data_IF_708953756314
#
_entry.id   IF_708953756314
#
_cell.length_a   1.000
_cell.length_b   1.000
_cell.length_c   1.000
_cell.angle_alpha   90.00
_cell.angle_beta   90.00
_cell.angle_gamma   90.00
#
_symmetry.space_group_name_H-M   'P 1'
#
loop_
_entity.id
_entity.type
_entity.pdbx_description
1 polymer ?
#
# COMPACT_ATOMS: atom_id res chain seq x y z
N UNK A 1 -14.90 20.28 -11.65
CA UNK A 1 -14.58 20.56 -10.13
C UNK A 1 -13.62 21.14 -9.43
N UNK A 2 -13.54 22.44 -8.96
CA UNK A 2 -12.82 23.14 -8.25
C UNK A 2 -11.76 22.52 -7.45
N UNK A 3 -10.41 22.62 -7.74
CA UNK A 3 -9.30 22.25 -7.42
C UNK A 3 -8.95 22.02 -5.65
N UNK A 4 -10.03 22.74 -4.86
CA UNK A 4 -9.66 22.54 -3.73
C UNK A 4 -9.54 21.55 -2.76
N UNK A 5 -10.16 20.37 -3.03
CA UNK A 5 -9.84 19.07 -2.40
C UNK A 5 -8.65 18.54 -2.28
N UNK A 6 -7.98 18.73 -3.96
CA UNK A 6 -6.64 17.85 -4.01
C UNK A 6 -5.74 18.95 -3.67
N UNK A 7 -5.62 20.07 -2.95
CA UNK A 7 -4.76 21.02 -2.48
C UNK A 7 -5.24 21.22 -0.96
N UNK A 8 -6.42 21.28 -0.60
CA UNK A 8 -6.36 20.93 0.94
C UNK A 8 -5.90 19.58 1.72
N UNK A 9 -5.88 18.46 1.20
CA UNK A 9 -5.71 17.14 1.16
C UNK A 9 -4.08 16.82 0.51
N UNK A 10 -3.45 17.71 -0.12
CA UNK A 10 -2.25 17.14 -0.79
C UNK A 10 -2.51 16.47 -1.45
N UNK A 11 -3.20 16.06 -2.12
CA UNK A 11 -3.46 14.48 -2.75
C UNK A 11 -2.58 14.32 -3.90
N UNK A 12 -1.80 13.69 -3.77
CA UNK A 12 -0.54 13.40 -5.00
C UNK A 12 -1.04 12.09 -6.22
N UNK A 13 -2.36 11.42 -6.03
CA UNK A 13 -2.82 10.58 -6.59
C UNK A 13 -4.19 10.14 -6.14
N UNK A 14 -4.86 9.67 -7.46
CA UNK A 14 -6.28 9.06 -6.57
C UNK A 14 -6.24 7.82 -7.28
N UNK A 15 -8.29 7.00 -6.71
CA UNK A 15 -8.48 6.07 -7.46
C UNK A 15 -10.06 6.07 -7.15
N UNK A 16 -10.51 6.46 -8.47
CA UNK A 16 -11.86 5.94 -8.38
C UNK A 16 -12.43 4.48 -7.88
N UNK A 17 -13.20 4.62 -7.64
CA UNK A 17 -14.21 3.31 -7.00
C UNK A 17 -15.05 2.64 -8.51
N UNK A 18 -15.37 1.64 -8.73
CA UNK A 18 -16.15 1.80 -10.43
C UNK A 18 -17.55 2.10 -10.08
N UNK A 19 -17.99 2.02 -9.40
CA UNK A 19 -19.60 2.64 -8.58
C UNK A 19 -19.43 4.45 -8.79
N UNK A 20 -18.18 5.10 -8.74
CA UNK A 20 -17.58 6.16 -8.82
C UNK A 20 -18.72 7.03 -7.45
N UNK A 21 -19.00 6.25 -6.75
CA UNK A 21 -19.52 6.82 -5.44
C UNK A 21 -18.32 7.41 -4.62
N UNK A 22 -17.05 6.29 -4.36
CA UNK A 22 -16.25 6.83 -3.34
C UNK A 22 -14.63 6.83 -4.19
N UNK A 23 -13.72 7.61 -3.78
CA UNK A 23 -12.25 8.17 -4.33
C UNK A 23 -11.46 7.58 -2.93
N UNK A 24 -10.43 6.96 -3.76
CA UNK A 24 -9.43 6.37 -2.43
C UNK A 24 -8.42 7.77 -2.87
N UNK A 25 -8.11 8.68 -1.96
CA UNK A 25 -7.14 9.98 -2.05
C UNK A 25 -5.63 9.27 -1.16
N UNK A 26 -5.16 9.56 -2.33
CA UNK A 26 -3.08 9.10 -2.42
C UNK A 26 -2.57 10.37 -1.55
N UNK A 27 -2.12 10.18 -0.49
CA UNK A 27 -1.51 11.34 -0.23
C UNK A 27 0.09 11.33 0.89
N UNK A 28 0.83 11.91 0.87
CA UNK A 28 2.40 11.76 1.43
C UNK A 28 2.90 10.38 1.04
N UNK A 29 3.29 10.48 -0.34
CA UNK A 29 4.20 9.38 -1.17
C UNK A 29 5.23 8.99 -0.98
N UNK A 30 5.93 8.27 -0.24
CA UNK A 30 7.25 7.60 -0.32
C UNK A 30 7.60 6.65 -1.05
N UNK A 31 8.39 7.21 -2.19
CA UNK A 31 8.97 6.29 -3.05
C UNK A 31 9.52 5.08 -2.31
N UNK A 32 9.58 3.71 -2.43
CA UNK A 32 10.72 2.77 -1.73
C UNK A 32 11.75 1.92 -3.00
N UNK A 33 10.55 1.74 -4.39
CA UNK A 33 11.92 1.10 -4.92
C UNK A 33 11.06 1.66 -6.76
N UNK A 34 11.13 1.16 -7.47
CA UNK A 34 11.11 1.81 -8.91
C UNK A 34 9.18 2.01 -9.12
N UNK A 35 8.24 0.98 -8.23
CA UNK A 35 7.17 0.83 -8.75
C UNK A 35 6.20 0.86 -7.19
N UNK A 36 6.91 0.27 -6.13
CA UNK A 36 6.59 0.53 -4.74
C UNK A 36 6.31 1.58 -4.06
N UNK A 37 5.43 2.19 -3.46
CA UNK A 37 5.49 3.08 -2.86
C UNK A 37 5.17 2.67 -1.64
N UNK A 38 4.71 3.57 -0.40
CA UNK A 38 4.07 3.91 0.89
C UNK A 38 3.58 5.04 0.75
N UNK A 39 2.38 5.08 1.05
CA UNK A 39 1.21 6.34 1.17
C UNK A 39 0.25 6.06 2.40
N UNK A 40 -0.09 7.63 2.72
CA UNK A 40 -1.28 7.38 3.61
C UNK A 40 -2.91 7.53 2.78
N UNK A 41 -3.94 7.16 2.71
CA UNK A 41 -4.99 6.31 2.08
C UNK A 41 -5.92 7.04 2.85
N UNK A 42 -6.74 7.53 2.17
CA UNK A 42 -8.29 7.99 2.43
C UNK A 42 -9.37 7.88 1.87
N UNK A 43 -10.62 7.09 2.05
CA UNK A 43 -11.97 6.73 1.71
C UNK A 43 -12.63 8.29 1.15
N UNK A 44 -13.15 8.92 0.15
CA UNK A 44 -13.67 10.15 0.31
C UNK A 44 -15.11 9.77 -0.10
N UNK A 45 -16.06 10.27 0.58
CA UNK A 45 -17.71 10.06 -0.17
C UNK A 45 -18.24 10.87 -1.13
N UNK A 46 -18.13 10.70 -2.27
CA UNK A 46 -19.00 12.13 -2.89
C UNK A 46 -19.92 12.42 -2.71
N UNK A 47 -20.86 12.22 -2.24
CA UNK A 47 -22.32 12.59 -2.19
C UNK A 47 -22.42 13.42 -0.79
N UNK A 48 -21.21 12.68 0.47
CA UNK A 48 -21.86 13.22 1.62
C UNK A 48 -19.87 14.42 2.01
N UNK A 49 -19.08 14.32 1.06
CA UNK A 49 -18.27 14.95 1.15
C UNK A 49 -17.14 14.51 2.40
N UNK A 50 -17.68 13.45 2.80
CA UNK A 50 -16.88 13.12 4.45
C UNK A 50 -15.61 11.92 3.32
N UNK A 51 -14.64 12.24 4.40
CA UNK A 51 -13.35 11.37 4.03
C UNK A 51 -13.17 10.54 5.72
N UNK A 52 -12.70 9.80 5.21
CA UNK A 52 -12.08 8.32 6.61
C UNK A 52 -11.11 7.99 5.72
N UNK A 53 -10.43 7.79 7.46
CA UNK A 53 -8.87 7.43 7.42
C UNK A 53 -9.15 5.66 6.37
N UNK A 54 -7.99 4.58 5.84
CA UNK A 54 -7.97 3.80 5.50
C UNK A 54 -6.82 3.21 6.73
N UNK A 55 -7.27 2.04 7.54
CA UNK A 55 -6.47 1.42 8.68
C UNK A 55 -6.82 -0.11 8.58
N UNK A 56 -5.59 -0.47 9.12
CA UNK A 56 -5.95 -2.12 9.51
C UNK A 56 -6.76 -1.94 10.93
N UNK A 57 -6.76 -0.95 11.65
CA UNK A 57 -7.37 -1.00 12.97
C UNK A 57 -8.64 -0.49 12.73
N UNK A 58 -9.84 -1.24 13.34
CA UNK A 58 -11.06 -0.04 13.06
C UNK A 58 -11.37 1.17 14.24
N UNK A 59 -11.68 2.14 13.42
CA UNK A 59 -11.94 3.77 13.83
C UNK A 59 -10.69 4.23 14.23
N UNK A 60 -9.02 4.00 14.02
CA UNK A 60 -8.36 4.49 14.06
C UNK A 60 -8.18 5.81 12.65
N UNK A 61 -8.20 6.83 13.18
CA UNK A 61 -8.12 8.51 12.56
C UNK A 61 -6.53 8.90 12.19
N UNK A 62 -5.77 8.15 12.46
CA UNK A 62 -4.20 7.98 12.06
C UNK A 62 -3.99 8.06 10.70
N UNK A 63 -4.56 7.50 9.55
CA UNK A 63 -4.17 7.06 8.52
C UNK A 63 -2.95 6.41 8.19
N UNK A 64 -2.49 5.40 8.51
CA UNK A 64 -1.12 4.49 8.44
C UNK A 64 -0.49 4.89 7.41
N UNK A 65 0.89 4.34 6.94
CA UNK A 65 1.16 4.42 5.89
C UNK A 65 0.78 2.97 5.68
N UNK A 66 0.33 2.53 4.04
CA UNK A 66 0.06 1.87 3.39
C UNK A 66 0.71 1.05 2.35
N UNK A 67 1.27 0.18 1.75
CA UNK A 67 1.99 -0.49 0.76
C UNK A 67 1.44 -0.48 -0.57
N UNK A 68 -0.20 -0.55 0.10
CA UNK A 68 -1.20 -0.60 -1.38
C UNK A 68 -2.17 -0.74 -1.26
N UNK A 69 -3.49 -0.02 -2.40
CA UNK A 69 -4.65 -0.46 -1.62
C UNK A 69 -5.41 -0.56 -3.43
N UNK A 70 -6.11 -0.91 -3.27
CA UNK A 70 -7.28 -1.27 -4.50
C UNK A 70 -8.73 -1.45 -3.87
N UNK A 71 -9.52 -1.11 -5.13
CA UNK A 71 -10.93 -1.11 -4.97
C UNK A 71 -11.35 -2.46 -5.39
N UNK A 72 -12.20 -3.24 -5.06
CA UNK A 72 -13.21 -4.19 -5.50
C UNK A 72 -13.86 -3.54 -6.57
N UNK A 73 -13.88 -4.58 -8.06
CA UNK A 73 -14.63 -4.32 -9.07
C UNK A 73 -15.96 -3.98 -9.08
N UNK A 74 -16.77 -4.37 -8.03
CA UNK A 74 -18.05 -3.47 -7.61
C UNK A 74 -17.87 -2.43 -7.14
N UNK A 75 -17.14 -1.83 -6.35
CA UNK A 75 -16.82 -0.97 -5.96
C UNK A 75 -17.02 -0.61 -4.77
N UNK A 76 -17.61 -1.15 -4.08
CA UNK A 76 -17.74 -1.43 -2.35
C UNK A 76 -17.32 -1.85 -1.24
N UNK A 77 -15.86 -2.72 -1.61
CA UNK A 77 -14.77 -2.84 -0.44
C UNK A 77 -13.65 -2.17 -1.57
N UNK A 78 -12.65 -2.48 -0.31
CA UNK A 78 -10.89 -2.34 -0.66
C UNK A 78 -10.26 -3.45 -0.27
N UNK A 79 -9.10 -4.07 -1.09
CA UNK A 79 -8.25 -4.70 -0.34
C UNK A 79 -6.90 -3.52 -0.31
N UNK A 80 -5.99 -3.27 1.13
CA UNK A 80 -5.04 -2.90 0.79
C UNK A 80 -4.33 -3.98 2.31
N UNK A 81 -2.67 -3.16 1.91
CA UNK A 81 -1.03 -3.97 2.12
C UNK A 81 -0.63 -2.73 3.31
N UNK A 82 -0.79 -3.84 5.04
CA UNK A 82 0.14 -2.87 5.84
C UNK A 82 0.93 -4.02 6.37
N UNK A 83 2.35 -3.76 6.57
CA UNK A 83 3.13 -4.08 7.21
C UNK A 83 3.20 -5.85 6.67
N UNK A 84 3.03 -5.90 5.17
CA UNK A 84 3.23 -6.98 4.46
C UNK A 84 1.95 -7.98 4.58
N UNK A 85 1.10 -7.61 5.35
CA UNK A 85 -0.03 -8.87 4.98
C UNK A 85 -1.17 -7.87 4.47
N UNK A 86 -2.09 -8.71 4.52
CA UNK A 86 -3.24 -8.31 3.26
C UNK A 86 -4.50 -7.86 4.35
N UNK A 87 -4.96 -6.89 4.54
CA UNK A 87 -6.42 -6.16 4.81
C UNK A 87 -7.47 -6.34 3.63
N UNK A 88 -8.76 -6.11 4.24
CA UNK A 88 -9.55 -6.40 3.60
C UNK A 88 -10.97 -5.98 4.56
N UNK A 89 -11.53 -4.52 3.73
CA UNK A 89 -12.83 -3.46 4.03
C UNK A 89 -14.07 -3.91 3.39
N UNK A 90 -14.85 -5.13 3.75
CA UNK A 90 -15.92 -5.54 2.71
C UNK A 90 -17.17 -4.59 2.44
N UNK A 91 -16.99 -3.58 2.87
CA UNK A 91 -18.17 -2.22 2.71
C UNK A 91 -17.50 -1.06 3.06
N UNK A 92 -17.35 0.01 2.28
CA UNK A 92 -16.74 1.16 2.96
C UNK A 92 -17.04 1.83 4.22
N UNK A 93 -18.40 1.98 4.17
CA UNK A 93 -19.25 2.60 5.32
C UNK A 93 -19.22 2.45 6.74
N UNK A 94 -19.12 0.96 6.88
CA UNK A 94 -19.02 0.00 7.64
C UNK A 94 -17.43 0.44 8.81
N UNK A 95 -17.29 0.38 9.96
CA UNK A 95 -15.88 0.41 10.22
C UNK A 95 -15.20 -1.24 10.48
N UNK A 96 -15.88 -2.12 9.65
CA UNK A 96 -15.21 -3.55 9.89
C UNK A 96 -14.66 -3.63 8.77
N UNK A 97 -12.87 -3.99 9.50
CA UNK A 97 -11.52 -4.97 8.81
C UNK A 97 -11.16 -5.99 9.18
N UNK A 98 -11.03 -6.95 7.96
CA UNK A 98 -10.54 -8.25 7.85
C UNK A 98 -8.81 -8.42 7.48
N UNK A 99 -8.29 -9.29 8.83
CA UNK A 99 -6.83 -9.13 8.21
C UNK A 99 -7.22 -10.35 7.82
N UNK A 100 -6.63 -10.70 6.05
CA UNK A 100 -6.46 -11.69 5.58
C UNK A 100 -5.44 -13.00 5.44
N UNK A 101 -3.81 -12.05 6.03
CA UNK A 101 -2.85 -12.58 6.29
C UNK A 101 -2.57 -12.41 7.76
N UNK A 102 -1.70 -13.21 8.36
CA UNK A 102 -0.67 -12.94 9.39
C UNK A 102 0.60 -13.17 9.08
N UNK A 103 1.62 -13.61 8.03
CA UNK A 103 2.63 -13.97 7.72
C UNK A 103 3.37 -12.79 7.63
N UNK A 104 3.27 -11.74 7.64
CA UNK A 104 3.75 -10.78 7.05
C UNK A 104 5.33 -10.61 8.21
N UNK A 105 6.29 -10.59 7.35
CA UNK A 105 7.22 -10.24 8.14
C UNK A 105 8.62 -8.94 6.66
N UNK A 106 8.35 -7.87 7.51
CA UNK A 106 9.17 -6.61 6.63
C UNK A 106 10.78 -7.52 6.25
N UNK A 107 10.55 -7.06 4.66
CA UNK A 107 12.01 -7.52 4.06
C UNK A 107 12.17 -8.68 4.26
N UNK A 108 11.34 -9.94 4.16
CA UNK A 108 11.80 -11.41 4.42
C UNK A 108 10.18 -12.16 3.60
N UNK A 109 9.19 -11.97 4.04
CA UNK A 109 7.70 -12.28 4.24
C UNK A 109 6.94 -11.20 3.18
N UNK A 110 6.34 -11.29 1.93
CA UNK A 110 5.77 -10.16 1.40
C UNK A 110 4.32 -10.92 0.73
N UNK A 111 3.20 -10.58 1.74
CA UNK A 111 2.19 -10.89 0.99
C UNK A 111 1.04 -9.85 -0.28
N UNK A 112 0.68 -9.98 -1.24
CA UNK A 112 0.22 -9.27 -1.91
C UNK A 112 0.87 -8.30 -2.49
N UNK A 113 2.25 -7.74 -1.64
CA UNK A 113 3.12 -6.81 -2.80
C UNK A 113 4.77 -7.80 -3.37
N UNK A 114 5.03 -6.93 -3.93
CA UNK A 114 6.36 -7.93 -4.19
C UNK A 114 7.61 -7.45 -3.69
N UNK A 115 8.29 -8.37 -4.02
CA UNK A 115 9.98 -8.47 -3.20
C UNK A 115 10.43 -7.67 -4.65
N UNK A 116 12.29 -7.18 -3.96
CA UNK A 116 12.46 -6.71 -5.18
C UNK A 116 12.89 -7.26 -6.32
N UNK A 117 13.26 -8.77 -6.41
CA UNK A 117 13.40 -9.08 -7.50
C UNK A 117 11.85 -9.33 -8.74
N UNK A 118 10.66 -9.68 -8.16
CA UNK A 118 9.59 -9.28 -8.69
C UNK A 118 9.12 -8.35 -9.00
N UNK A 119 9.38 -7.16 -8.69
CA UNK A 119 8.69 -5.82 -9.12
C UNK A 119 10.13 -5.22 -10.18
N UNK A 120 11.11 -5.48 -10.20
CA UNK A 120 12.21 -4.95 -10.88
C UNK A 120 12.11 -5.46 -12.71
N UNK A 121 11.88 -7.04 -12.22
CA UNK A 121 12.45 -7.53 -13.13
C UNK A 121 11.47 -8.40 -14.07
N UNK A 122 10.35 -8.75 -13.20
CA UNK A 122 9.49 -9.81 -13.85
C UNK A 122 7.76 -9.49 -13.77
N UNK A 123 7.29 -8.90 -12.76
CA UNK A 123 5.60 -8.90 -12.70
C UNK A 123 5.75 -7.04 -12.85
N UNK A 124 6.92 -6.00 -12.68
CA UNK A 124 6.48 -4.46 -12.88
C UNK A 124 6.01 -4.01 -12.53
N UNK A 125 5.13 -4.59 -11.17
CA UNK A 125 4.24 -3.83 -10.39
C UNK A 125 4.49 -3.78 -8.96
N UNK A 126 3.98 -3.01 -8.28
CA UNK A 126 4.02 -2.63 -6.42
C UNK A 126 2.89 -4.25 -6.05
N UNK A 127 1.28 -3.81 -6.40
CA UNK A 127 0.66 -4.72 -5.95
C UNK A 127 0.59 -6.03 -6.89
N UNK A 128 0.51 -7.11 -6.07
CA UNK A 128 -0.25 -8.38 -6.45
C UNK A 128 -1.37 -8.92 -5.78
N UNK A 129 -2.37 -8.33 -5.99
CA UNK A 129 -3.45 -8.71 -5.58
C UNK A 129 -4.72 -8.06 -6.54
N UNK A 130 -5.16 -9.47 -7.00
CA UNK A 130 -6.08 -9.25 -7.68
C UNK A 130 -7.92 -9.82 -7.48
N UNK A 131 -8.73 -8.83 -7.49
CA UNK A 131 -10.07 -9.30 -7.00
C UNK A 131 -10.48 -10.10 -8.42
N UNK A 132 -11.24 -11.19 -8.35
CA UNK A 132 -12.46 -11.48 -9.81
C UNK A 132 -13.11 -10.73 -10.06
N UNK A 133 -13.75 -10.42 -11.49
CA UNK A 133 -14.66 -9.79 -12.12
C UNK A 133 -15.94 -9.72 -11.07
N UNK A 134 -16.07 -10.64 -10.44
CA UNK A 134 -17.50 -10.61 -9.57
C UNK A 134 -17.25 -10.25 -8.19
N UNK A 135 -15.92 -9.63 -7.65
CA UNK A 135 -15.86 -9.40 -6.34
C UNK A 135 -16.00 -10.67 -5.50
N UNK A 136 -16.03 -11.66 -5.51
CA UNK A 136 -16.34 -12.77 -4.56
C UNK A 136 -14.93 -13.25 -4.07
N UNK A 137 -14.05 -13.67 -5.56
CA UNK A 137 -12.52 -13.99 -4.64
C UNK A 137 -11.37 -13.03 -5.02
N UNK A 138 -10.63 -13.41 -4.18
CA UNK A 138 -9.10 -12.57 -4.19
C UNK A 138 -7.92 -13.90 -3.96
N UNK A 139 -7.52 -13.46 -5.18
CA UNK A 139 -6.13 -13.56 -5.51
C UNK A 139 -5.14 -12.98 -5.16
N UNK A 140 -4.25 -13.31 -4.94
CA UNK A 140 -2.77 -12.85 -4.35
C UNK A 140 -1.78 -13.29 -4.42
N UNK A 141 -0.74 -12.93 -4.40
CA UNK A 141 1.30 -13.67 -4.34
C UNK A 141 1.45 -13.35 -2.69
N UNK A 142 2.21 -14.87 -2.58
CA UNK A 142 3.03 -14.65 -0.88
C UNK A 142 4.96 -14.72 -1.53
N UNK A 143 5.70 -13.72 -1.68
CA UNK A 143 6.81 -14.22 -1.61
C UNK A 143 7.38 -14.12 -0.05
N UNK A 144 8.56 -15.78 -0.50
CA UNK A 144 9.39 -15.64 0.89
C UNK A 144 10.94 -15.66 0.55
N UNK A 145 11.43 -14.26 0.96
CA UNK A 145 13.11 -14.53 1.12
C UNK A 145 13.60 -15.30 1.86
N UNK A 146 13.27 -15.66 3.05
CA UNK A 146 13.84 -16.07 3.99
C UNK A 146 15.30 -16.78 3.39
N UNK A 147 15.64 -17.49 2.53
CA UNK A 147 16.33 -18.29 2.28
C UNK A 147 16.95 -17.63 0.88
N UNK A 148 16.80 -16.18 0.50
CA UNK A 148 17.73 -15.47 -0.51
C UNK A 148 18.26 -14.60 0.15
N UNK A 149 19.84 -14.44 -0.65
CA UNK A 149 20.99 -14.17 -0.05
C UNK A 149 20.69 -12.58 -0.11
N UNK A 150 21.32 -11.79 0.82
CA UNK A 150 21.02 -10.48 1.40
C UNK A 150 22.15 -9.85 1.01
N UNK A 151 22.15 -8.43 -0.58
CA UNK A 151 22.97 -7.32 -0.99
C UNK A 151 22.90 -6.92 0.36
N UNK A 152 24.28 -5.98 0.86
CA UNK A 152 24.45 -5.42 1.35
C UNK A 152 25.21 -4.17 0.61
N UNK A 153 24.96 -2.85 0.80
CA UNK A 153 25.73 -1.52 0.45
C UNK A 153 25.68 -0.44 0.83
N UNK A 154 26.79 0.43 1.47
CA UNK A 154 27.24 1.48 1.97
C UNK A 154 26.14 2.89 1.39
N UNK A 155 25.55 3.09 2.14
CA UNK A 155 24.42 4.27 2.14
C UNK A 155 24.96 5.52 2.84
N UNK A 156 24.93 6.62 2.28
CA UNK A 156 25.22 8.27 2.47
C UNK A 156 24.51 9.00 2.48
N UNK A 157 24.01 9.55 3.60
CA UNK A 157 22.87 10.25 3.51
C UNK A 157 23.77 11.49 3.67
N UNK A 158 23.73 12.87 3.14
CA UNK A 158 24.04 14.06 2.95
C UNK A 158 23.23 14.87 3.74
N UNK A 159 22.47 14.94 5.10
CA UNK A 159 21.94 15.93 5.51
C UNK A 159 22.65 16.51 6.33
N UNK A 160 22.96 17.55 6.19
CA UNK A 160 23.38 18.85 7.29
C UNK A 160 23.02 18.20 8.53
N UNK A 161 23.66 17.95 9.81
CA UNK A 161 23.01 17.38 11.25
C UNK A 161 22.96 15.71 11.28
N UNK A 162 23.25 15.23 10.32
CA UNK A 162 23.16 13.47 10.65
C UNK A 162 24.41 12.65 10.59
N UNK A 163 24.91 11.63 11.09
CA UNK A 163 25.81 11.26 11.33
C UNK A 163 27.16 10.99 10.37
N UNK A 164 28.46 11.59 10.91
CA UNK A 164 29.65 11.14 10.16
C UNK A 164 29.81 10.06 9.73
N UNK A 165 28.92 8.82 9.85
CA UNK A 165 29.69 7.53 9.20
C UNK A 165 28.28 7.21 8.65
N UNK A 166 28.80 6.67 7.40
CA UNK A 166 27.58 5.41 6.23
C UNK A 166 26.75 4.37 7.39
N UNK A 167 25.74 4.99 6.41
CA UNK A 167 24.58 3.41 7.51
C UNK A 167 25.12 2.27 6.29
N UNK A 168 24.48 0.76 6.70
CA UNK A 168 24.55 -0.14 5.50
C UNK A 168 23.13 -0.43 5.42
N UNK A 169 22.98 -0.15 4.53
CA UNK A 169 21.22 -0.84 3.29
C UNK A 169 21.41 -2.05 2.69
N UNK A 170 20.17 -2.99 3.07
CA UNK A 170 20.06 -4.24 2.77
C UNK A 170 18.86 -4.44 2.28
N UNK A 171 18.82 -5.11 1.12
CA UNK A 171 17.58 -5.74 0.30
C UNK A 171 18.29 -7.74 -0.36
N UNK A 172 16.88 -8.36 0.10
CA UNK A 172 16.86 -9.53 -0.59
C UNK A 172 17.69 -9.92 -1.86
N UNK A 173 18.01 -10.32 -2.47
CA UNK A 173 18.70 -10.32 -3.88
C UNK A 173 19.00 -11.73 -4.52
N UNK A 174 18.56 -12.30 -5.10
CA UNK A 174 19.18 -14.13 -5.46
C UNK A 174 20.43 -13.85 -6.58
N UNK A 175 21.07 -14.35 -6.01
CA UNK A 175 22.03 -13.85 -6.61
C UNK A 175 22.58 -15.09 -8.00
#
# INVERSE_FOLDING_TARGET
MTNITFIQYKVEDFKVSNDLRYILLISDVSRVYKYSTIAKYHIYEIATRLRKPLSPNELDESAPFLQYATWSPDGTAVAFIYDNDIYYKPKVEKDLVCRITSSGQPGVIFNGVTDWLYENYILQTSGVVWFSPDSIYLLYLTFNDTNVGEYRYPWYDGEEGQPTYPKIKSFRYPR
#
